data_IF_955382239500
#
_entry.id   IF_955382239500
#
_cell.length_a   1.000
_cell.length_b   1.000
_cell.length_c   1.000
_cell.angle_alpha   90.00
_cell.angle_beta   90.00
_cell.angle_gamma   90.00
#
_symmetry.space_group_name_H-M   'P 1'
#
loop_
_entity.id
_entity.type
_entity.pdbx_description
1 polymer ?
#
# COMPACT_ATOMS: atom_id res chain seq x y z
N UNK A 1 17.87 10.83 4.41
CA UNK A 1 17.42 11.97 4.36
C UNK A 1 16.70 12.38 2.93
N UNK A 2 15.30 12.10 3.70
CA UNK A 2 13.98 12.28 2.58
C UNK A 2 13.93 13.63 2.06
N UNK A 3 14.14 13.91 0.82
CA UNK A 3 13.93 15.18 0.19
C UNK A 3 12.37 15.72 0.40
N UNK A 4 12.46 17.17 -0.08
CA UNK A 4 11.58 18.36 0.31
C UNK A 4 10.17 17.66 -0.38
N UNK A 5 9.74 17.02 -1.72
CA UNK A 5 8.75 16.57 -1.99
C UNK A 5 8.55 15.05 -1.41
N UNK A 6 8.91 14.03 -1.04
CA UNK A 6 8.63 13.32 -0.68
C UNK A 6 7.99 13.33 0.90
N UNK A 7 8.66 14.56 1.75
CA UNK A 7 8.19 15.06 2.83
C UNK A 7 6.52 15.68 2.61
N UNK A 8 6.69 16.33 1.52
CA UNK A 8 5.30 17.11 1.18
C UNK A 8 3.85 15.83 0.76
N UNK A 9 4.53 14.71 0.34
CA UNK A 9 3.59 14.02 -0.51
C UNK A 9 3.07 13.29 0.60
N UNK A 10 3.69 12.90 1.92
CA UNK A 10 3.39 12.13 3.16
C UNK A 10 3.31 13.34 4.23
N UNK A 11 2.99 14.66 4.04
CA UNK A 11 2.54 15.42 4.98
C UNK A 11 1.09 15.14 5.80
N UNK A 12 1.17 15.16 7.01
CA UNK A 12 -0.40 14.66 7.05
C UNK A 12 -0.58 12.83 7.54
N UNK A 13 -0.15 12.16 6.92
CA UNK A 13 -0.03 10.88 6.80
C UNK A 13 -0.16 10.46 7.98
N UNK A 14 0.68 10.56 9.12
CA UNK A 14 0.22 10.08 10.47
C UNK A 14 -1.13 10.58 10.97
N UNK A 15 -1.51 12.22 11.00
CA UNK A 15 -2.54 12.07 11.01
C UNK A 15 -4.37 11.15 10.65
N UNK A 16 -4.07 11.19 9.53
CA UNK A 16 -4.85 10.32 8.45
C UNK A 16 -4.98 9.00 8.86
N UNK A 17 -3.42 8.15 9.24
CA UNK A 17 -3.78 7.19 10.20
C UNK A 17 -4.24 6.98 11.51
N UNK A 18 -3.99 8.17 12.08
CA UNK A 18 -4.94 7.98 13.53
C UNK A 18 -6.04 8.36 13.38
N UNK A 19 -6.45 9.32 12.39
CA UNK A 19 -8.21 9.44 12.75
C UNK A 19 -8.86 7.80 11.74
N UNK A 20 -8.08 7.31 10.80
CA UNK A 20 -8.63 6.27 10.53
C UNK A 20 -8.73 5.00 11.73
N UNK A 21 -7.47 4.89 12.54
CA UNK A 21 -7.71 3.77 13.70
C UNK A 21 -8.64 4.31 14.78
N UNK A 22 -8.88 5.41 14.83
CA UNK A 22 -9.95 5.42 15.97
C UNK A 22 -11.45 5.37 15.35
N UNK A 23 -11.53 6.17 14.50
CA UNK A 23 -12.68 6.07 13.85
C UNK A 23 -13.39 4.29 14.27
N UNK A 24 -12.72 3.56 13.05
CA UNK A 24 -12.40 1.62 13.23
C UNK A 24 -12.29 1.53 14.29
N UNK A 25 -12.04 2.40 15.99
CA UNK A 25 -11.56 1.49 17.13
C UNK A 25 -10.42 0.28 17.73
N UNK A 26 -9.53 0.95 16.53
CA UNK A 26 -8.20 -0.07 16.96
C UNK A 26 -7.97 -0.73 18.29
N UNK A 27 -8.15 -1.81 18.50
CA UNK A 27 -7.71 -2.60 19.53
C UNK A 27 -6.83 -3.11 19.40
N UNK A 28 -6.36 -3.93 20.53
CA UNK A 28 -5.24 -4.74 20.45
C UNK A 28 -5.43 -6.56 19.67
N UNK A 29 -6.89 -6.61 19.85
CA UNK A 29 -7.52 -7.65 19.00
C UNK A 29 -7.59 -7.42 17.17
N UNK A 30 -7.63 -6.13 17.58
CA UNK A 30 -7.98 -5.65 15.97
C UNK A 30 -6.47 -5.41 15.16
N UNK A 31 -5.25 -6.17 15.81
CA UNK A 31 -4.15 -5.37 14.84
C UNK A 31 -4.04 -7.01 14.42
N UNK A 32 -3.94 -6.77 13.06
CA UNK A 32 -3.82 -7.71 12.03
C UNK A 32 -2.85 -7.29 10.84
N UNK A 33 -2.30 -8.47 10.03
CA UNK A 33 -1.85 -7.54 8.81
C UNK A 33 -2.93 -6.92 7.68
N UNK A 34 -4.18 -7.51 8.18
CA UNK A 34 -5.66 -7.38 6.97
C UNK A 34 -6.14 -5.92 7.66
N UNK A 35 -6.11 -5.72 8.98
CA UNK A 35 -6.68 -4.06 9.34
C UNK A 35 -5.59 -2.96 8.89
N UNK A 36 -4.67 -3.66 9.44
CA UNK A 36 -3.36 -2.58 9.16
C UNK A 36 -3.30 -2.23 7.48
N UNK A 37 -3.22 -3.08 6.55
CA UNK A 37 -3.43 -3.01 5.15
C UNK A 37 -4.61 -2.23 5.05
N UNK A 38 -5.90 -2.47 5.86
CA UNK A 38 -6.96 -1.06 5.21
C UNK A 38 -6.39 0.40 5.87
N UNK A 39 -5.61 0.47 7.23
CA UNK A 39 -5.25 1.77 6.98
C UNK A 39 -4.26 2.49 6.11
N UNK A 40 -3.16 1.42 5.90
CA UNK A 40 -2.38 2.07 4.60
C UNK A 40 -3.23 2.25 3.51
N UNK A 41 -4.29 1.59 2.71
CA UNK A 41 -5.13 1.90 1.87
C UNK A 41 -5.86 3.27 1.62
N UNK A 42 -6.28 3.36 3.06
CA UNK A 42 -6.90 4.74 3.18
C UNK A 42 -5.52 5.84 3.07
N UNK A 43 -4.90 5.58 3.82
CA UNK A 43 -4.20 7.17 3.16
C UNK A 43 -3.29 6.88 1.71
N UNK A 44 -3.63 5.70 1.26
CA UNK A 44 -2.90 6.49 0.04
C UNK A 44 -3.19 6.85 -1.04
N UNK A 45 -2.82 7.97 -1.56
CA UNK A 45 -2.32 8.55 -2.55
C UNK A 45 -1.88 8.62 -4.02
N UNK A 46 -2.69 8.05 -5.18
CA UNK A 46 -2.40 7.76 -6.44
C UNK A 46 -1.09 8.67 -7.11
N UNK A 47 -0.10 9.25 -6.66
CA UNK A 47 0.85 9.69 -7.25
C UNK A 47 2.15 8.69 -7.29
N UNK A 48 3.48 9.03 -8.36
CA UNK A 48 4.50 8.29 -8.16
C UNK A 48 5.00 8.20 -7.04
N UNK A 49 5.90 7.45 -7.08
CA UNK A 49 6.46 7.09 -5.40
C UNK A 49 5.85 6.70 -4.22
N UNK A 50 4.44 6.89 -3.65
CA UNK A 50 3.96 7.10 -2.52
C UNK A 50 4.35 6.02 -1.92
N UNK A 51 4.06 5.06 -2.32
CA UNK A 51 4.93 3.53 -1.83
C UNK A 51 6.35 3.00 -1.35
N UNK A 52 7.02 3.60 -2.64
CA UNK A 52 8.63 3.36 -2.77
C UNK A 52 9.40 4.57 -1.34
N UNK A 53 8.45 6.20 -1.44
CA UNK A 53 9.27 6.30 -0.23
C UNK A 53 7.91 6.84 1.29
N UNK A 54 7.21 5.62 1.06
CA UNK A 54 6.46 5.77 2.59
C UNK A 54 7.35 4.76 3.71
N UNK A 55 7.49 5.50 4.50
CA UNK A 55 8.02 5.39 5.94
C UNK A 55 7.55 4.41 6.80
N UNK A 56 7.64 3.37 6.92
CA UNK A 56 6.98 2.52 7.99
C UNK A 56 7.24 2.77 9.62
N UNK A 57 7.64 3.58 9.38
CA UNK A 57 8.32 4.95 10.86
C UNK A 57 6.44 5.51 11.18
N UNK A 58 5.86 5.90 10.16
CA UNK A 58 4.59 6.86 10.06
C UNK A 58 3.57 5.51 11.00
N UNK A 59 3.66 4.51 10.46
CA UNK A 59 2.28 3.58 10.66
C UNK A 59 2.87 3.30 12.54
N UNK A 60 4.13 3.05 12.80
CA UNK A 60 4.39 3.06 14.21
C UNK A 60 4.12 4.06 15.08
N UNK A 61 4.55 4.96 14.51
CA UNK A 61 4.08 6.27 15.16
C UNK A 61 2.46 6.27 15.29
N UNK A 62 1.38 6.28 14.71
CA UNK A 62 0.28 6.07 14.55
C UNK A 62 -0.41 5.34 15.36
N UNK A 63 -0.07 3.81 15.35
CA UNK A 63 0.00 2.51 16.61
C UNK A 63 0.36 2.76 17.66
N UNK A 64 0.87 3.22 18.13
CA UNK A 64 1.59 3.84 19.52
C UNK A 64 0.25 5.11 19.76
N UNK A 65 0.26 5.73 18.65
CA UNK A 65 -0.58 7.17 19.68
C UNK A 65 -2.09 6.23 20.33
N UNK A 66 -2.77 5.32 18.92
CA UNK A 66 -3.94 4.66 18.88
C UNK A 66 -4.28 3.55 20.01
N UNK A 67 -3.07 3.06 19.95
CA UNK A 67 -2.91 1.45 21.03
C UNK A 67 -1.46 1.64 22.01
N UNK A 68 -1.79 2.44 23.01
CA UNK A 68 -0.75 2.41 23.91
C UNK A 68 -0.31 0.36 24.10
N UNK A 69 1.41 0.44 23.92
CA UNK A 69 1.94 -0.73 25.04
C UNK A 69 1.20 -1.96 23.55
N UNK A 70 0.92 -1.46 22.54
CA UNK A 70 0.47 -2.21 21.28
C UNK A 70 1.12 -3.68 20.91
N UNK A 71 2.58 -3.37 20.84
CA UNK A 71 3.45 -4.58 20.94
C UNK A 71 3.50 -5.58 21.82
N UNK A 72 3.31 -4.98 23.36
CA UNK A 72 3.13 -5.92 24.27
C UNK A 72 1.72 -6.62 24.19
N UNK A 73 0.65 -5.91 23.90
CA UNK A 73 -0.42 -6.57 23.90
C UNK A 73 -0.43 -7.78 22.91
N UNK A 74 -0.37 -7.41 21.78
CA UNK A 74 -0.21 -8.06 20.87
C UNK A 74 0.56 -9.70 20.85
N UNK A 75 1.96 -9.34 21.35
CA UNK A 75 2.58 -10.73 22.10
C UNK A 75 1.95 -11.34 23.06
N UNK A 76 0.75 -11.14 23.71
CA UNK A 76 0.26 -11.73 24.95
C UNK A 76 -0.64 -12.27 24.50
N UNK A 77 -1.72 -11.58 23.29
CA UNK A 77 -2.55 -11.87 23.21
C UNK A 77 -2.71 -13.33 22.58
N UNK A 78 -1.86 -13.69 22.33
CA UNK A 78 -1.25 -15.13 21.02
C UNK A 78 -2.49 -15.26 19.82
N UNK A 79 -2.93 -14.26 19.65
CA UNK A 79 -4.08 -13.55 18.20
C UNK A 79 -3.00 -13.89 16.66
N UNK A 80 -1.50 -13.72 17.06
CA UNK A 80 -0.74 -14.07 15.82
C UNK A 80 0.56 -14.95 15.99
N UNK A 81 0.89 -15.83 15.25
CA UNK A 81 2.06 -16.55 15.62
C UNK A 81 2.65 -15.75 14.96
N UNK A 82 3.46 -15.51 16.04
CA UNK A 82 4.97 -14.96 16.01
C UNK A 82 4.47 -12.98 16.05
N UNK A 83 3.39 -12.41 16.81
CA UNK A 83 2.91 -11.61 17.52
C UNK A 83 3.38 -10.56 16.97
N UNK A 84 4.09 -9.39 17.36
CA UNK A 84 4.25 -8.15 16.74
C UNK A 84 5.12 -8.06 15.84
N UNK A 85 6.35 -8.65 16.03
CA UNK A 85 7.25 -9.45 14.58
C UNK A 85 6.54 -9.60 13.62
N UNK A 86 5.88 -10.61 13.54
CA UNK A 86 5.30 -11.17 12.31
C UNK A 86 4.19 -10.17 11.87
N UNK A 87 3.47 -9.28 12.17
CA UNK A 87 2.75 -8.32 12.16
C UNK A 87 3.69 -7.29 11.46
N UNK A 88 4.43 -6.74 11.63
CA UNK A 88 5.40 -5.49 10.96
C UNK A 88 6.00 -6.53 9.72
N UNK A 89 6.36 -7.60 9.75
CA UNK A 89 7.07 -8.40 8.42
C UNK A 89 6.14 -8.27 7.33
N UNK A 90 4.57 -8.52 8.21
CA UNK A 90 3.20 -8.91 6.68
C UNK A 90 2.96 -7.11 6.11
N UNK A 91 3.50 -6.39 7.20
CA UNK A 91 3.02 -5.19 6.78
C UNK A 91 3.96 -3.99 6.10
N UNK A 92 5.62 -4.55 6.41
CA UNK A 92 6.80 -4.64 5.18
C UNK A 92 6.66 -5.44 3.99
N UNK A 93 6.30 -6.17 3.81
CA UNK A 93 5.84 -7.07 2.41
C UNK A 93 4.70 -6.30 1.96
N UNK A 94 3.41 -6.03 2.75
CA UNK A 94 2.79 -4.96 1.70
C UNK A 94 2.76 -4.06 1.33
N UNK A 95 4.09 -3.02 1.90
CA UNK A 95 4.01 -1.76 1.49
C UNK A 95 5.55 -1.97 0.55
N UNK A 96 6.43 -3.27 0.29
CA UNK A 96 6.90 -3.98 -0.22
C UNK A 96 6.54 -3.99 -1.92
N UNK A 97 5.35 -4.92 -2.09
CA UNK A 97 4.68 -5.40 -3.03
C UNK A 97 4.16 -4.24 -3.80
N UNK A 98 3.26 -3.02 -3.00
CA UNK A 98 2.38 -2.11 -3.19
C UNK A 98 3.77 -0.92 -3.83
N UNK A 99 5.12 -0.84 -3.83
CA UNK A 99 5.86 0.00 -3.89
C UNK A 99 6.89 -0.81 -5.66
N UNK A 100 6.47 -2.19 -5.72
CA UNK A 100 7.16 -2.70 -6.66
C UNK A 100 6.08 -2.96 -7.90
N UNK A 101 4.87 -2.91 -7.43
CA UNK A 101 3.54 -2.52 -8.52
C UNK A 101 3.49 -1.09 -8.83
N UNK A 102 3.73 -0.07 -7.97
CA UNK A 102 4.23 1.58 -8.52
C UNK A 102 5.59 1.70 -9.62
N UNK A 103 6.00 1.09 -8.91
CA UNK A 103 7.61 1.39 -10.28
C UNK A 103 7.64 0.79 -11.42
N UNK A 104 7.03 -0.62 -11.12
CA UNK A 104 6.38 -1.03 -12.94
C UNK A 104 5.39 -0.54 -13.38
N UNK A 105 4.41 0.16 -12.72
CA UNK A 105 3.55 1.26 -13.32
C UNK A 105 4.22 2.41 -13.88
N UNK A 106 5.38 3.23 -12.79
CA UNK A 106 6.39 3.99 -13.58
C UNK A 106 7.18 3.35 -15.12
N UNK A 107 7.37 2.36 -15.15
CA UNK A 107 8.02 1.99 -16.44
C UNK A 107 7.10 1.98 -17.34
N UNK A 108 5.66 0.84 -16.85
CA UNK A 108 4.66 1.53 -18.44
C UNK A 108 4.66 2.88 -18.86
N UNK A 109 4.58 3.59 -18.09
CA UNK A 109 4.11 4.96 -18.35
C UNK A 109 4.89 5.63 -19.01
N UNK A 110 6.90 5.39 -19.07
CA UNK A 110 7.41 5.24 -20.23
C UNK A 110 6.83 5.07 -21.52
N UNK A 111 6.26 4.60 -21.36
CA UNK A 111 6.15 4.09 -23.03
C UNK A 111 5.04 5.09 -23.82
N UNK A 112 4.70 4.95 -25.00
CA UNK A 112 3.57 5.72 -25.78
C UNK A 112 2.65 5.42 -25.65
N UNK A 113 1.31 5.76 -25.33
CA UNK A 113 0.08 4.97 -25.05
C UNK A 113 -0.21 4.54 -25.91
N UNK A 114 -0.36 4.41 -26.82
CA UNK A 114 -0.31 3.09 -28.18
C UNK A 114 0.29 1.92 -28.11
N UNK A 115 1.68 2.17 -27.03
CA UNK A 115 2.79 0.94 -27.29
C UNK A 115 2.05 0.54 -25.59
N UNK A 116 1.44 0.46 -24.78
CA UNK A 116 1.59 0.05 -23.54
C UNK A 116 0.14 -0.96 -24.04
N UNK A 117 0.96 -2.18 -22.68
CA UNK A 117 0.05 -3.12 -23.09
C UNK A 117 -1.45 -2.90 -22.28
N UNK A 118 -2.60 -3.72 -22.36
CA UNK A 118 -3.40 -3.33 -22.05
C UNK A 118 -4.83 -4.82 -21.27
N UNK A 119 -3.13 -5.73 -20.99
CA UNK A 119 -3.85 -7.08 -20.21
C UNK A 119 -2.61 -7.89 -19.11
N UNK A 120 -2.77 -8.19 -18.51
CA UNK A 120 -1.86 -8.28 -17.18
C UNK A 120 -0.62 -9.15 -17.87
N UNK A 121 -1.46 -10.09 -18.60
CA UNK A 121 0.01 -11.11 -19.17
C UNK A 121 0.83 -10.61 -20.68
N UNK A 122 0.34 -9.37 -21.81
CA UNK A 122 1.63 -8.90 -22.22
C UNK A 122 1.95 -7.48 -21.39
N UNK A 123 1.38 -7.37 -19.99
CA UNK A 123 2.28 -6.21 -19.05
C UNK A 123 3.55 -7.28 -18.51
N UNK A 124 2.90 -8.21 -17.70
CA UNK A 124 3.98 -8.84 -17.18
C UNK A 124 5.11 -9.67 -18.01
N UNK A 125 4.93 -9.77 -19.34
CA UNK A 125 6.09 -10.30 -20.56
C UNK A 125 7.00 -9.19 -20.88
N UNK A 126 6.15 -7.96 -20.79
CA UNK A 126 6.64 -6.82 -21.26
C UNK A 126 7.72 -6.35 -20.13
N UNK A 127 7.36 -6.26 -18.78
CA UNK A 127 8.06 -6.34 -17.62
C UNK A 127 9.41 -7.03 -17.17
N UNK A 128 8.65 -8.25 -17.50
CA UNK A 128 9.70 -9.05 -17.26
C UNK A 128 11.49 -9.27 -17.95
N UNK A 129 10.91 -8.66 -19.64
CA UNK A 129 11.72 -8.52 -20.66
C UNK A 129 12.62 -6.71 -20.01
N UNK A 130 11.95 -6.19 -19.90
CA UNK A 130 12.41 -4.71 -19.38
C UNK A 130 13.20 -4.86 -18.23
N UNK A 131 13.09 -5.60 -16.85
CA UNK A 131 13.79 -6.07 -16.12
C UNK A 131 14.93 -6.41 -15.77
N UNK A 132 14.54 -7.84 -16.88
CA UNK A 132 16.52 -8.49 -17.46
C UNK A 132 17.01 -7.48 -17.89
N UNK A 133 16.90 -6.87 -19.14
CA UNK A 133 17.15 -6.00 -19.57
C UNK A 133 17.99 -4.86 -18.58
N UNK A 134 17.30 -4.60 -17.50
CA UNK A 134 18.30 -3.76 -16.88
C UNK A 134 19.02 -3.98 -15.55
N UNK A 135 18.79 -5.28 -15.61
CA UNK A 135 19.56 -6.04 -14.98
C UNK A 135 19.20 -6.62 -13.31
N UNK A 136 17.95 -6.11 -13.21
CA UNK A 136 16.80 -5.48 -11.85
C UNK A 136 16.33 -7.48 -11.63
N UNK A 137 17.48 -8.35 -11.18
CA UNK A 137 17.31 -9.87 -11.14
C UNK A 137 16.25 -10.00 -9.85
N UNK A 138 16.23 -9.07 -8.48
CA UNK A 138 15.28 -9.48 -8.04
C UNK A 138 13.76 -9.25 -7.93
N UNK A 139 13.56 -8.08 -8.85
CA UNK A 139 12.44 -7.62 -9.05
C UNK A 139 12.13 -8.73 -10.23
N UNK A 140 12.82 -9.12 -11.13
CA UNK A 140 12.36 -9.73 -12.16
C UNK A 140 11.57 -11.19 -11.14
N UNK A 141 12.97 -11.76 -10.23
CA UNK A 141 12.69 -13.22 -9.43
C UNK A 141 11.06 -12.50 -8.63
N UNK A 142 10.73 -11.43 -8.83
CA UNK A 142 9.26 -11.32 -7.50
C UNK A 142 8.23 -11.27 -8.48
N UNK A 143 8.64 -10.43 -9.91
CA UNK A 143 7.53 -10.11 -10.87
C UNK A 143 7.04 -11.65 -11.74
N UNK A 144 8.10 -12.70 -11.44
CA UNK A 144 7.88 -14.22 -11.60
C UNK A 144 7.22 -15.07 -10.95
N UNK A 145 7.32 -14.81 -9.69
CA UNK A 145 6.41 -15.37 -8.40
C UNK A 145 4.77 -14.93 -9.00
N UNK A 146 4.82 -13.99 -9.20
CA UNK A 146 3.27 -13.34 -9.53
C UNK A 146 2.94 -13.56 -10.64
N UNK A 147 3.32 -14.18 -11.81
CA UNK A 147 3.04 -13.82 -13.33
C UNK A 147 1.86 -12.73 -13.93
N UNK A 148 1.21 -13.27 -14.23
CA UNK A 148 0.03 -12.12 -14.80
C UNK A 148 -0.52 -11.28 -13.87
N UNK A 149 -0.68 -11.77 -12.80
CA UNK A 149 -1.13 -10.24 -11.46
C UNK A 149 0.30 -9.84 -11.36
N UNK A 150 1.17 -9.62 -11.82
CA UNK A 150 2.53 -8.89 -11.41
C UNK A 150 1.78 -7.45 -12.66
N UNK A 151 1.58 -7.82 -13.84
CA UNK A 151 0.65 -7.10 -14.94
C UNK A 151 -0.36 -6.19 -14.68
N UNK A 152 -1.34 -7.45 -14.09
CA UNK A 152 -2.81 -6.50 -13.96
C UNK A 152 -2.50 -5.27 -12.41
N UNK A 153 -1.54 -6.02 -11.59
CA UNK A 153 -1.32 -4.52 -10.57
C UNK A 153 -0.59 -3.46 -10.81
N UNK A 154 0.48 -3.49 -11.95
CA UNK A 154 1.23 -2.51 -12.42
C UNK A 154 0.31 -1.60 -13.27
N UNK A 155 -0.32 -2.10 -13.83
CA UNK A 155 -1.75 -1.32 -14.78
C UNK A 155 -2.70 -0.55 -14.03
N UNK A 156 -3.17 -1.68 -13.05
CA UNK A 156 -4.17 -0.83 -12.26
C UNK A 156 -3.70 0.36 -11.33
N UNK A 157 -2.41 0.54 -10.73
CA UNK A 157 -1.54 1.60 -10.65
C UNK A 157 -1.22 2.52 -11.76
N UNK A 158 -1.01 2.22 -12.51
CA UNK A 158 -0.85 2.99 -13.74
C UNK A 158 -2.03 3.77 -13.83
N UNK A 159 -3.40 3.36 -14.19
CA UNK A 159 -4.28 3.55 -13.54
C UNK A 159 -4.91 4.83 -13.11
N UNK A 160 -4.54 4.48 -12.17
CA UNK A 160 -4.46 5.50 -11.01
C UNK A 160 -3.83 6.43 -10.49
N UNK A 161 -2.78 6.33 -11.00
CA UNK A 161 -1.55 7.25 -10.92
C UNK A 161 -1.85 8.81 -12.36
N UNK A 162 -2.33 8.04 -13.65
CA UNK A 162 -2.87 8.72 -14.78
C UNK A 162 -4.14 9.32 -14.28
N UNK A 163 -4.94 9.37 -13.93
CA UNK A 163 -6.40 9.87 -13.14
C UNK A 163 -6.19 10.50 -12.39
N UNK A 164 -5.41 10.68 -11.56
CA UNK A 164 -4.88 11.48 -10.70
C UNK A 164 -3.99 12.43 -11.24
N UNK A 165 -3.30 12.38 -12.11
CA UNK A 165 -2.57 13.16 -12.97
C UNK A 165 -3.41 14.15 -13.66
N UNK A 166 -4.68 13.38 -13.84
CA UNK A 166 -5.20 14.33 -14.86
C UNK A 166 -6.63 14.96 -13.70
N UNK A 167 -6.55 15.23 -12.53
CA UNK A 167 -7.33 15.81 -11.24
C UNK A 167 -8.51 14.89 -11.61
N UNK A 168 -8.57 13.78 -12.00
CA UNK A 168 -10.09 12.99 -11.83
C UNK A 168 -9.59 12.16 -10.47
N UNK A 169 -10.79 12.06 -9.72
CA UNK A 169 -10.58 11.06 -8.56
C UNK A 169 -11.16 10.13 -8.97
N UNK A 170 -9.89 8.95 -8.83
CA UNK A 170 -10.57 7.64 -9.04
C UNK A 170 -9.94 7.38 -7.61
N UNK A 171 -10.73 6.04 -6.97
CA UNK A 171 -10.75 5.14 -5.95
C UNK A 171 -10.39 3.97 -6.66
N UNK A 172 -8.89 3.48 -5.87
CA UNK A 172 -8.35 2.14 -5.95
C UNK A 172 -9.30 1.67 -4.93
N UNK A 173 -9.54 -0.30 -5.37
CA UNK A 173 -10.28 -0.80 -4.83
C UNK A 173 -9.99 -0.96 -3.53
N UNK A 174 -8.93 -1.16 -2.77
CA UNK A 174 -8.16 -1.44 -1.84
C UNK A 174 -8.71 0.34 -0.72
N UNK A 175 -8.79 1.61 -0.95
CA UNK A 175 -9.04 2.26 -0.78
C UNK A 175 -10.77 2.80 -0.46
N UNK A 176 -11.16 2.07 -1.42
CA UNK A 176 -13.02 2.12 -1.36
C UNK A 176 -12.90 0.84 -0.24
N UNK A 177 -12.91 -0.10 0.02
CA UNK A 177 -13.17 -0.94 1.02
C UNK A 177 -12.70 -0.53 2.26
N UNK A 178 -11.59 0.00 2.45
CA UNK A 178 -11.24 0.80 3.96
C UNK A 178 -11.96 1.91 4.36
N UNK A 179 -12.38 2.66 3.39
CA UNK A 179 -13.81 3.67 3.88
C UNK A 179 -15.01 2.76 4.16
N UNK A 180 -15.55 1.71 3.15
CA UNK A 180 -16.53 1.07 3.51
C UNK A 180 -16.46 0.48 4.94
N UNK A 181 -15.37 0.03 5.08
CA UNK A 181 -15.00 -0.68 6.51
C UNK A 181 -15.39 0.48 7.79
N UNK A 182 -14.66 1.50 7.26
CA UNK A 182 -14.70 3.10 8.29
C UNK A 182 -15.99 3.37 8.66
N UNK A 183 -16.98 3.41 7.76
CA UNK A 183 -18.03 3.87 7.43
C UNK A 183 -19.11 2.81 8.19
N UNK A 184 -18.82 1.52 7.74
CA UNK A 184 -19.24 0.59 8.80
C UNK A 184 -19.35 0.70 10.47
N UNK A 185 -18.05 0.37 10.80
CA UNK A 185 -17.63 0.61 11.96
C UNK A 185 -18.02 2.03 13.25
N UNK A 186 -17.74 3.22 12.40
CA UNK A 186 -18.37 4.41 12.65
C UNK A 186 -20.09 4.19 13.03
N UNK A 187 -20.96 3.85 11.99
CA UNK A 187 -22.52 3.40 11.90
C UNK A 187 -23.01 2.30 13.50
N UNK A 188 -21.67 1.23 13.49
CA UNK A 188 -21.87 0.68 14.60
C UNK A 188 -22.13 1.38 16.04
N UNK A 189 -21.62 2.55 15.90
CA UNK A 189 -21.28 2.73 17.56
C UNK A 189 -22.07 4.67 17.35
N UNK A 190 -22.59 5.07 16.50
CA UNK A 190 -23.35 6.04 16.55
C UNK A 190 -24.50 5.79 17.45
N UNK A 191 -25.00 4.54 17.55
CA UNK A 191 -26.25 4.26 18.10
C UNK A 191 -25.73 4.12 19.54
#
# INVERSE_FOLDING_TARGET
>A
MQSKATREAHAGTVDALVSFMNDCRFGASDLTAATVSLALEYVYQPHPRFWRDFNVAFLLRALTLCVPDWRATINSAGHASGGATRLLADVEEYVRVNAFDEANAELLRTLPVHMRPTDGATAFEWLSAQLARNGMMEELNFARRDGDVCGDSALDALHCIEEAAAGRHIERTGRLIARVYRDAVVKEHAV
#
